data_IF_118991986171
#
_entry.id   IF_118991986171
#
_cell.length_a   1.000
_cell.length_b   1.000
_cell.length_c   1.000
_cell.angle_alpha   90.00
_cell.angle_beta   90.00
_cell.angle_gamma   90.00
#
_symmetry.space_group_name_H-M   'P 1'
#
loop_
_entity.id
_entity.type
_entity.pdbx_description
1 polymer ?
#
# COMPACT_ATOMS: atom_id res chain seq x y z
N UNK A 1 -19.63 -7.67 -9.24
CA UNK A 1 -18.62 -6.99 -9.44
C UNK A 1 -17.86 -6.69 -8.52
N UNK A 2 -16.02 -6.89 -8.38
CA UNK A 2 -15.70 -7.00 -7.27
C UNK A 2 -15.71 -5.36 -7.03
N UNK A 3 -15.87 -5.12 -5.59
CA UNK A 3 -15.06 -3.23 -5.11
C UNK A 3 -14.09 -2.83 -4.60
N UNK A 4 -13.80 -2.26 -6.02
CA UNK A 4 -12.35 -1.44 -6.21
C UNK A 4 -11.79 -1.03 -4.73
N UNK A 5 -12.90 -0.42 -3.75
CA UNK A 5 -12.21 -0.01 -2.38
C UNK A 5 -11.74 -1.37 -1.62
N UNK A 6 -12.44 -2.80 -1.80
CA UNK A 6 -12.10 -3.45 -1.30
C UNK A 6 -10.84 -4.54 -1.15
N UNK A 7 -9.71 -4.25 -0.30
CA UNK A 7 -8.57 -4.75 -0.05
C UNK A 7 -8.40 -6.55 -0.63
N UNK A 8 -7.80 -7.43 -1.35
CA UNK A 8 -7.65 -8.09 -2.10
C UNK A 8 -6.30 -8.81 -1.57
N UNK A 9 -5.92 -9.96 -1.18
CA UNK A 9 -4.38 -10.58 -1.17
C UNK A 9 -4.25 -12.00 -0.32
N UNK A 10 -3.25 -12.43 -0.84
CA UNK A 10 -3.18 -13.53 -0.19
C UNK A 10 -2.73 -14.04 1.03
N UNK A 11 -2.64 -15.18 1.83
CA UNK A 11 -2.19 -15.17 3.03
C UNK A 11 -1.30 -16.75 2.94
N UNK A 12 -0.73 -17.00 3.83
CA UNK A 12 0.82 -18.08 3.50
C UNK A 12 1.25 -18.37 2.43
N UNK A 13 1.02 -19.48 1.59
CA UNK A 13 1.81 -19.83 0.23
C UNK A 13 1.54 -19.29 -0.80
N UNK A 14 -0.05 -18.13 -0.82
CA UNK A 14 -0.11 -17.80 -1.49
C UNK A 14 0.48 -16.32 -1.85
N UNK A 15 0.87 -15.92 -0.54
CA UNK A 15 1.76 -14.98 -0.69
C UNK A 15 1.44 -13.69 0.08
N UNK A 16 2.24 -12.55 -0.01
CA UNK A 16 1.81 -11.03 0.66
C UNK A 16 1.77 -10.28 0.13
N UNK A 17 0.99 -9.35 0.79
CA UNK A 17 0.44 -7.37 0.42
C UNK A 17 -1.29 -8.05 0.15
N UNK A 18 -1.60 -6.62 -0.20
CA UNK A 18 -2.96 -6.59 -0.40
C UNK A 18 -2.98 -5.46 -1.45
N UNK A 19 -3.19 -5.90 -2.95
CA UNK A 19 -3.83 -4.95 -4.11
C UNK A 19 -5.61 -4.27 -3.68
N UNK A 20 -5.56 -3.02 -4.15
CA UNK A 20 -6.90 -2.53 -3.80
C UNK A 20 -6.73 -2.04 -2.90
N UNK A 21 -7.66 -1.14 -2.44
CA UNK A 21 -7.83 -0.11 -1.08
C UNK A 21 -6.75 1.26 -1.16
N UNK A 22 -7.29 1.20 0.26
CA UNK A 22 -5.51 2.56 0.54
C UNK A 22 -4.50 0.84 0.72
N UNK A 23 -4.36 -0.56 1.27
CA UNK A 23 -3.25 -0.85 0.92
C UNK A 23 -2.38 -1.31 -0.10
N UNK A 24 -2.69 -0.84 -1.26
CA UNK A 24 -2.46 -0.71 -2.46
C UNK A 24 -1.39 0.06 -3.36
N UNK A 25 -1.63 1.91 -2.33
CA UNK A 25 -0.97 2.49 -2.55
C UNK A 25 0.09 2.50 -1.50
N UNK A 26 -0.18 1.97 -0.21
CA UNK A 26 1.38 1.35 0.91
C UNK A 26 2.41 0.58 -0.38
N UNK A 27 1.69 -0.30 -1.30
CA UNK A 27 2.76 -1.18 -1.96
C UNK A 27 3.58 -0.14 -3.11
N UNK A 28 2.54 0.43 -3.39
CA UNK A 28 3.30 1.17 -4.72
C UNK A 28 3.74 2.49 -4.40
N UNK A 29 3.74 3.16 -3.74
CA UNK A 29 4.57 4.16 -3.26
C UNK A 29 5.19 4.14 -1.84
N UNK A 30 6.21 4.83 -1.92
CA UNK A 30 7.41 5.15 -0.30
C UNK A 30 7.37 6.26 0.30
N UNK A 31 7.90 6.43 1.33
CA UNK A 31 7.96 7.32 2.07
C UNK A 31 9.21 8.49 1.91
N UNK A 32 9.11 8.96 1.06
CA UNK A 32 10.25 10.07 0.93
C UNK A 32 10.60 11.64 2.37
N UNK A 33 11.29 11.24 2.97
CA UNK A 33 11.81 12.09 4.16
C UNK A 33 12.42 13.64 3.81
N UNK A 34 12.01 14.60 4.12
CA UNK A 34 12.36 15.75 3.29
C UNK A 34 12.54 16.73 4.86
N UNK A 35 13.82 17.08 5.40
CA UNK A 35 14.78 17.88 5.95
C UNK A 35 14.78 19.39 5.86
N UNK A 36 14.25 20.49 6.43
CA UNK A 36 14.59 21.66 6.26
C UNK A 36 15.07 22.46 7.41
N UNK A 37 15.93 23.51 7.41
CA UNK A 37 16.58 24.19 8.38
C UNK A 37 15.76 25.61 8.50
N UNK A 38 15.25 26.24 9.51
CA UNK A 38 14.26 27.35 9.60
C UNK A 38 15.22 28.51 10.08
N UNK A 39 16.80 28.32 10.23
CA UNK A 39 17.49 29.28 11.34
C UNK A 39 18.74 29.80 9.84
#
# INVERSE_FOLDING_TARGET
>A
PVDASAPWGGYGSSGWGREMGSGAIELYTEVKSVWTSLT
#
